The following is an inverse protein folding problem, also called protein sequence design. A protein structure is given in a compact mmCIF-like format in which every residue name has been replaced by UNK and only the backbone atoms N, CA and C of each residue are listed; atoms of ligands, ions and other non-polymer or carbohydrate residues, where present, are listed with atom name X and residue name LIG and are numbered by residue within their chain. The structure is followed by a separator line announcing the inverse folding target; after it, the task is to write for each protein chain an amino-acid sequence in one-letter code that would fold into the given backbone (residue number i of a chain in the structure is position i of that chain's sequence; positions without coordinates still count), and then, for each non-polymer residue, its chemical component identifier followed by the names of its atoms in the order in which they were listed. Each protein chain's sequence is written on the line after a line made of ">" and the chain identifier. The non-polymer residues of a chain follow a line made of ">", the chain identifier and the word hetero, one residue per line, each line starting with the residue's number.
data_IF_269852538976
#
_entry.id   IF_269852538976
#
_cell.length_a   1.000
_cell.length_b   1.000
_cell.length_c   1.000
_cell.angle_alpha   90.00
_cell.angle_beta   90.00
_cell.angle_gamma   90.00
#
_symmetry.space_group_name_H-M   'P 1'
#
loop_
_entity.id
_entity.type
_entity.pdbx_description
1 polymer ?
#
# COMPACT_ATOMS: atom_id res chain seq x y z
N UNK A 1 -16.64 10.45 -17.84
CA UNK A 1 -17.39 9.78 -16.16
C UNK A 1 -16.32 9.87 -15.18
N UNK A 2 -16.34 10.53 -14.10
CA UNK A 2 -15.10 10.94 -13.22
C UNK A 2 -15.07 9.87 -12.17
N UNK A 3 -13.69 9.24 -12.79
CA UNK A 3 -12.83 8.20 -11.87
C UNK A 3 -12.05 8.90 -10.88
N UNK A 4 -11.59 8.11 -9.64
CA UNK A 4 -10.90 8.65 -9.08
C UNK A 4 -10.31 7.70 -8.41
N UNK A 5 -8.54 8.21 -7.82
CA UNK A 5 -7.53 6.75 -7.66
C UNK A 5 -7.03 7.06 -6.24
N UNK A 6 -7.13 6.78 -5.05
CA UNK A 6 -6.73 6.83 -3.43
C UNK A 6 -5.52 6.21 -4.06
N UNK A 7 -4.02 6.34 -4.01
CA UNK A 7 -2.96 5.76 -3.70
C UNK A 7 -2.20 5.99 -2.24
N UNK A 8 -1.79 4.90 -1.71
CA UNK A 8 -1.67 4.89 -0.34
C UNK A 8 -0.63 4.62 -0.15
N UNK A 9 0.35 5.07 1.14
CA UNK A 9 1.52 4.63 1.23
C UNK A 9 1.68 3.75 3.10
N UNK A 10 2.81 3.20 3.62
CA UNK A 10 3.37 3.75 4.89
C UNK A 10 2.31 4.11 5.93
N UNK A 11 2.13 6.16 5.72
CA UNK A 11 1.57 6.67 6.44
C UNK A 11 0.01 6.52 6.73
N UNK A 12 -0.83 5.80 6.04
CA UNK A 12 -1.90 5.43 6.31
C UNK A 12 -2.12 4.46 7.15
N UNK A 13 -0.68 3.48 7.30
CA UNK A 13 -1.02 2.43 8.29
C UNK A 13 -0.06 2.82 9.65
N UNK A 14 0.28 3.77 9.53
CA UNK A 14 0.85 4.30 10.81
C UNK A 14 0.57 4.55 11.99
N UNK A 15 -0.57 5.33 11.78
CA UNK A 15 -1.56 5.66 13.34
C UNK A 15 -2.26 4.33 13.43
N UNK A 16 -2.04 2.77 12.79
CA UNK A 16 -3.02 2.05 13.39
C UNK A 16 -1.35 1.32 14.08
N UNK A 17 -0.14 1.57 14.46
CA UNK A 17 0.97 0.85 15.00
C UNK A 17 1.85 0.27 14.47
N UNK A 18 1.48 0.31 12.75
CA UNK A 18 2.37 -0.48 11.65
C UNK A 18 3.94 0.70 11.73
N UNK A 19 4.58 0.42 11.84
CA UNK A 19 5.94 1.46 11.83
C UNK A 19 6.47 1.54 10.15
N UNK A 20 6.58 2.52 9.73
CA UNK A 20 7.30 3.31 8.27
C UNK A 20 8.78 2.86 8.28
N UNK A 21 9.03 2.80 6.84
CA UNK A 21 10.40 2.84 6.06
C UNK A 21 11.01 3.59 7.45
N UNK A 22 10.76 4.98 7.66
CA UNK A 22 11.44 5.93 8.32
C UNK A 22 11.32 6.20 9.49
N UNK A 23 10.61 5.69 10.18
CA UNK A 23 10.80 5.46 11.66
C UNK A 23 12.17 4.95 12.02
N UNK A 24 12.49 5.46 13.19
CA UNK A 24 14.15 5.31 13.29
C UNK A 24 14.03 4.47 14.54
N UNK A 25 12.46 4.04 14.90
CA UNK A 25 12.44 2.99 15.97
C UNK A 25 11.92 1.58 15.96
N UNK A 26 12.26 0.79 15.71
CA UNK A 26 11.80 -0.32 15.48
C UNK A 26 12.48 -1.78 14.81
N UNK A 27 12.18 -2.95 14.16
CA UNK A 27 12.32 -3.91 13.25
C UNK A 27 12.96 -2.98 12.08
N UNK A 28 12.78 -2.03 11.64
CA UNK A 28 13.79 -1.26 10.29
C UNK A 28 15.19 -0.80 10.88
N UNK A 29 15.36 -0.74 12.56
CA UNK A 29 16.56 -0.54 13.01
C UNK A 29 17.57 -1.39 12.92
N UNK A 30 17.17 -2.86 13.22
CA UNK A 30 17.81 -3.62 13.54
C UNK A 30 18.44 -4.67 12.14
N UNK A 31 18.09 -3.53 11.13
CA UNK A 31 17.67 -4.62 9.47
C UNK A 31 18.74 -3.44 8.60
N UNK A 32 19.25 -3.84 7.98
CA UNK A 32 19.22 -2.73 6.59
C UNK A 32 18.68 -3.40 5.91
N UNK A 33 17.81 -2.25 4.89
CA UNK A 33 16.31 -2.27 4.49
C UNK A 33 16.98 -3.19 2.92
N UNK A 34 17.99 -3.21 2.34
CA UNK A 34 18.40 -3.70 1.34
C UNK A 34 18.93 -5.28 1.48
N UNK A 35 19.05 -5.70 3.01
CA UNK A 35 19.44 -6.87 3.41
C UNK A 35 18.38 -7.89 3.11
N UNK A 36 17.19 -7.06 3.79
CA UNK A 36 15.90 -7.94 3.75
C UNK A 36 14.45 -7.65 3.09
N UNK A 37 14.86 -6.71 2.21
CA UNK A 37 13.78 -6.38 1.21
C UNK A 37 14.53 -6.06 -0.10
N UNK A 38 15.34 -6.68 -0.13
CA UNK A 38 15.56 -6.95 -1.85
C UNK A 38 15.99 -8.42 -2.29
N UNK A 39 15.75 -8.54 -3.62
CA UNK A 39 16.09 -9.92 -4.22
C UNK A 39 17.63 -10.19 -4.27
N UNK A 40 18.50 -8.99 -3.87
CA UNK A 40 19.94 -9.79 -3.49
C UNK A 40 20.05 -10.27 -2.17
N UNK A 41 19.48 -9.73 -1.61
CA UNK A 41 19.56 -9.84 0.10
C UNK A 41 18.86 -10.77 0.18
N UNK A 42 17.73 -11.63 -0.33
CA UNK A 42 16.79 -12.98 -0.47
C UNK A 42 18.02 -13.86 -1.20
N UNK A 43 18.51 -13.70 -1.51
CA UNK A 43 19.56 -14.67 -2.40
C UNK A 43 20.54 -15.29 -1.01
N UNK A 44 21.07 -14.10 -1.04
CA UNK A 44 21.92 -14.58 0.13
C UNK A 44 22.43 -14.53 1.04
N UNK A 45 21.11 -14.69 1.79
CA UNK A 45 20.10 -15.23 2.92
C UNK A 45 18.70 -15.31 2.86
N UNK A 46 18.29 -16.25 2.49
CA UNK A 46 16.63 -16.17 2.29
C UNK A 46 16.21 -16.64 3.98
N UNK A 47 16.69 -17.65 4.93
CA UNK A 47 16.16 -17.35 6.45
C UNK A 47 16.18 -16.19 6.83
N UNK A 48 16.81 -15.41 6.94
CA UNK A 48 16.74 -14.18 7.29
C UNK A 48 15.54 -12.88 6.57
N UNK A 49 15.33 -12.74 5.79
CA UNK A 49 13.94 -12.92 4.87
C UNK A 49 13.08 -13.51 5.11
N UNK A 50 13.22 -14.56 5.35
CA UNK A 50 11.48 -15.06 5.76
C UNK A 50 11.49 -14.96 7.19
N UNK A 51 12.39 -15.21 8.10
CA UNK A 51 12.42 -14.38 9.71
C UNK A 51 11.70 -13.37 9.65
N UNK A 52 12.05 -12.07 9.06
CA UNK A 52 11.89 -10.72 9.04
C UNK A 52 10.42 -10.62 8.53
N UNK A 53 10.31 -11.34 7.39
CA UNK A 53 8.86 -11.17 6.74
C UNK A 53 7.01 -11.95 7.63
N UNK A 54 7.95 -13.17 8.73
CA UNK A 54 7.36 -13.51 9.44
C UNK A 54 7.12 -12.68 10.53
N UNK A 55 8.00 -12.27 11.00
CA UNK A 55 7.63 -11.19 12.17
C UNK A 55 7.10 -10.20 12.20
N UNK A 56 7.03 -9.56 10.75
CA UNK A 56 6.30 -8.45 10.39
C UNK A 56 4.33 -8.95 10.09
N UNK A 57 4.52 -10.08 9.55
CA UNK A 57 2.80 -10.87 9.37
C UNK A 57 2.51 -10.97 10.68
N UNK A 58 3.07 -11.37 11.74
CA UNK A 58 2.58 -11.92 13.30
C UNK A 58 2.42 -9.86 14.05
N UNK A 59 2.85 -9.15 13.31
CA UNK A 59 2.34 -7.94 14.04
C UNK A 59 1.53 -7.71 13.45
N UNK A 60 0.91 -7.75 12.34
CA UNK A 60 -0.58 -7.48 11.57
C UNK A 60 -1.70 -8.17 12.27
N UNK A 61 -1.08 -9.12 13.45
CA UNK A 61 -2.72 -10.07 14.24
C UNK A 61 -2.76 -9.11 14.68
N UNK A 62 -2.08 -8.28 15.51
CA UNK A 62 -2.13 -7.48 16.91
C UNK A 62 -2.88 -5.73 16.57
N UNK A 63 -2.76 -5.26 15.24
CA UNK A 63 -3.12 -4.18 14.74
C UNK A 63 -4.49 -4.14 14.56
N UNK A 64 -4.94 -2.71 14.26
CA UNK A 64 -6.17 -2.66 13.57
C UNK A 64 -6.26 -1.80 12.72
N UNK A 65 -7.39 -1.72 12.18
CA UNK A 65 -7.37 -0.47 11.09
C UNK A 65 -8.22 0.48 11.60
N UNK A 66 -7.68 1.82 11.21
CA UNK A 66 -7.88 3.18 11.95
C UNK A 66 -8.97 3.79 10.97
N UNK A 67 -9.43 5.09 11.71
CA UNK A 67 -10.48 5.74 10.99
C UNK A 67 -10.64 5.92 9.21
N UNK A 68 -9.31 5.93 9.13
CA UNK A 68 -8.93 6.16 7.55
C UNK A 68 -8.79 5.07 6.55
N UNK A 69 -8.50 4.19 7.05
CA UNK A 69 -8.97 2.65 6.19
C UNK A 69 -10.36 2.48 6.12
N UNK A 70 -10.97 2.78 7.42
CA UNK A 70 -12.97 2.21 7.74
C UNK A 70 -13.43 3.89 6.32
N UNK A 71 -12.75 5.00 6.88
CA UNK A 71 -13.34 6.01 5.56
C UNK A 71 -13.33 5.46 4.21
N UNK A 72 -12.22 5.00 3.91
CA UNK A 72 -11.96 4.86 2.56
C UNK A 72 -12.80 3.38 1.88
N UNK A 73 -13.22 2.68 2.83
CA UNK A 73 -13.86 1.44 2.75
C UNK A 73 -14.92 2.33 2.43
N UNK A 74 -15.82 2.97 3.12
CA UNK A 74 -17.25 3.72 3.16
C UNK A 74 -17.14 4.28 1.86
N UNK A 75 -16.00 4.94 1.26
CA UNK A 75 -16.27 5.03 0.27
C UNK A 75 -15.57 4.96 -0.92
N UNK A 76 -15.47 3.50 -0.57
CA UNK A 76 -15.42 2.69 -1.97
C UNK A 76 -16.73 1.54 -2.37
N UNK A 77 -17.41 1.51 -1.13
CA UNK A 77 -18.67 1.32 -1.30
C UNK A 77 -19.79 1.88 -1.61
N UNK A 78 -19.63 3.23 -1.25
CA UNK A 78 -20.58 4.56 -1.98
C UNK A 78 -20.03 4.54 -3.70
N UNK A 79 -18.78 4.91 -3.82
CA UNK A 79 -18.50 4.97 -5.41
C UNK A 79 -18.49 3.75 -6.35
N UNK A 80 -17.92 2.48 -5.34
CA UNK A 80 -17.71 1.09 -6.29
C UNK A 80 -16.56 1.29 -7.39
N UNK A 81 -17.18 1.08 -8.59
CA UNK A 81 -16.14 1.22 -9.33
C UNK A 81 -15.59 2.37 -9.94
N UNK A 82 -15.89 3.61 -9.56
CA UNK A 82 -15.91 4.89 -10.26
C UNK A 82 -14.89 5.52 -9.26
N UNK A 83 -14.38 4.64 -7.78
CA UNK A 83 -13.37 4.68 -6.93
C UNK A 83 -12.49 3.50 -6.98
N UNK A 84 -11.15 3.98 -7.45
CA UNK A 84 -9.41 2.46 -7.40
C UNK A 84 -9.01 2.98 -5.64
N UNK A 85 -9.05 2.03 -5.80
CA UNK A 85 -7.90 1.83 -4.26
C UNK A 85 -6.35 1.16 -4.50
N UNK A 86 -5.71 1.78 -4.09
CA UNK A 86 -4.44 1.10 -4.23
C UNK A 86 -3.29 1.48 -3.86
N UNK A 87 -2.76 0.57 -3.05
CA UNK A 87 -1.89 0.23 -2.05
C UNK A 87 -0.22 -0.07 -2.22
N UNK A 88 0.55 0.86 -1.86
CA UNK A 88 2.19 0.01 -2.07
C UNK A 88 2.54 -0.78 -0.76
N UNK A 89 1.50 -0.67 0.52
CA UNK A 89 1.22 -1.11 1.75
C UNK A 89 0.92 -2.71 1.63
N UNK A 90 1.78 -3.95 2.66
CA UNK A 90 1.81 -5.27 2.30
C UNK A 90 0.34 -5.75 3.36
N UNK A 91 0.39 -5.13 4.21
CA UNK A 91 -0.57 -5.30 5.04
C UNK A 91 -2.22 -4.88 4.70
N UNK A 92 -3.12 -6.02 5.26
CA UNK A 92 -4.44 -6.04 4.99
C UNK A 92 -5.49 -5.38 5.73
N UNK A 93 -4.95 -4.04 6.27
CA UNK A 93 -6.05 -3.31 6.91
C UNK A 93 -7.29 -2.61 6.42
N UNK A 94 -7.07 -2.22 4.91
CA UNK A 94 -7.76 -1.80 4.18
C UNK A 94 -8.50 -3.00 3.69
N UNK A 95 -9.18 -4.39 3.71
CA UNK A 95 -9.58 -5.18 3.63
C UNK A 95 -10.50 -5.35 5.26
N UNK A 96 -9.63 -5.70 6.30
CA UNK A 96 -9.81 -5.40 7.47
C UNK A 96 -10.95 -4.70 7.41
N UNK A 97 -10.94 -3.41 7.23
CA UNK A 97 -12.06 -2.46 7.07
C UNK A 97 -13.34 -2.68 6.27
N UNK A 98 -13.18 -3.54 5.12
CA UNK A 98 -14.47 -4.07 4.77
C UNK A 98 -13.76 -3.25 2.89
N UNK A 99 -12.89 -2.15 2.55
CA UNK A 99 -12.30 -2.20 1.58
C UNK A 99 -12.23 -3.34 0.52
N UNK A 100 -12.86 -3.41 -0.47
CA UNK A 100 -13.36 -4.03 -1.83
C UNK A 100 -12.11 -3.80 -2.52
N UNK A 101 -12.05 -4.49 -3.78
CA UNK A 101 -10.99 -4.52 -4.72
C UNK A 101 -9.57 -3.63 -4.62
N UNK A 102 -8.87 -3.90 -3.64
CA UNK A 102 -7.88 -3.37 -3.37
C UNK A 102 -6.75 -3.46 -4.36
N UNK A 103 -5.72 -3.09 -4.61
CA UNK A 103 -4.81 -2.83 -5.76
C UNK A 103 -3.37 -3.19 -4.99
N UNK A 104 -2.63 -4.06 -4.64
CA UNK A 104 -1.69 -3.95 -3.75
C UNK A 104 -0.55 -3.85 -5.10
N UNK A 105 0.23 -3.14 -4.78
CA UNK A 105 1.60 -2.74 -6.00
C UNK A 105 2.41 -3.59 -5.53
N UNK A 106 3.19 -3.88 -3.98
CA UNK A 106 4.09 -4.85 -3.74
C UNK A 106 3.81 -6.16 -3.13
N UNK A 107 2.97 -6.72 -3.47
CA UNK A 107 2.08 -7.55 -2.51
C UNK A 107 1.99 -7.73 -1.36
N UNK A 108 0.83 -8.85 -1.05
CA UNK A 108 0.42 -8.82 0.14
C UNK A 108 0.81 -9.59 0.98
N UNK A 109 1.11 -9.43 2.62
CA UNK A 109 1.96 -10.13 3.58
C UNK A 109 1.14 -11.47 4.34
N UNK A 110 -0.29 -11.54 3.96
CA UNK A 110 -1.08 -12.91 4.40
C UNK A 110 -0.54 -14.29 3.71
N UNK A 111 -0.10 -13.51 2.35
CA UNK A 111 -0.17 -14.81 1.35
C UNK A 111 1.09 -14.99 1.47
N UNK A 112 1.59 -16.35 0.99
CA UNK A 112 2.77 -16.99 0.59
C UNK A 112 2.98 -17.01 -1.37
N UNK A 113 3.93 -17.42 -2.36
CA UNK A 113 4.32 -17.61 -3.06
C UNK A 113 5.23 -18.62 -3.39
N UNK A 114 4.68 -19.90 -4.29
CA UNK A 114 5.22 -20.89 -4.81
C UNK A 114 6.60 -20.46 -5.41
N UNK A 115 7.73 -20.63 -5.58
CA UNK A 115 9.11 -19.97 -6.47
C UNK A 115 8.91 -21.55 -7.73
N UNK A 116 8.34 -22.64 -6.98
CA UNK A 116 8.18 -23.62 -8.52
C UNK A 116 7.21 -23.32 -8.78
N UNK A 117 6.29 -23.18 -8.98
CA UNK A 117 4.41 -22.82 -9.39
C UNK A 117 3.85 -21.64 -10.08
N UNK A 118 4.48 -20.76 -8.90
CA UNK A 118 4.47 -19.37 -9.21
C UNK A 118 2.63 -19.76 -8.60
N UNK A 119 1.97 -20.41 -7.71
CA UNK A 119 0.95 -20.21 -7.00
C UNK A 119 1.32 -19.78 -6.28
N UNK A 120 0.12 -18.62 -5.66
CA UNK A 120 0.12 -17.68 -4.41
C UNK A 120 -1.01 -18.25 -3.75
N UNK A 121 -1.44 -18.37 -2.55
CA UNK A 121 -1.99 -18.64 -1.34
C UNK A 121 -2.06 -17.94 0.16
N UNK A 122 -3.24 -17.85 0.89
CA UNK A 122 -3.27 -17.06 1.85
C UNK A 122 -3.15 -17.70 2.75
N UNK A 123 -2.13 -17.54 3.93
CA UNK A 123 -2.25 -18.64 5.30
C UNK A 123 -2.65 -17.28 6.04
N UNK A 124 -2.86 -16.20 6.28
CA UNK A 124 -3.59 -15.52 7.20
C UNK A 124 -2.18 -14.87 8.32
N UNK A 125 -2.04 -14.67 9.39
CA UNK A 125 -0.84 -14.69 10.39
C UNK A 125 -0.42 -16.11 10.78
N UNK A 126 -0.32 -17.06 10.08
CA UNK A 126 0.53 -18.09 10.57
C UNK A 126 1.89 -18.08 10.12
N UNK A 127 2.67 -19.12 10.86
CA UNK A 127 4.02 -19.04 10.80
C UNK A 127 4.51 -19.53 9.22
N UNK A 128 5.36 -19.33 8.32
CA UNK A 128 5.83 -19.54 7.49
C UNK A 128 6.67 -21.27 7.42
N UNK A 129 6.83 -21.65 8.51
CA UNK A 129 7.50 -23.16 8.89
C UNK A 129 6.36 -24.32 8.45
N UNK A 130 7.35 -24.75 7.24
CA UNK A 130 6.38 -26.18 7.27
C UNK A 130 5.05 -25.98 6.37
N UNK A 131 5.23 -24.88 6.02
CA UNK A 131 3.74 -24.79 4.75
C UNK A 131 4.51 -25.41 3.20
N UNK A 132 3.72 -25.99 2.71
CA UNK A 132 3.47 -26.68 1.58
C UNK A 132 2.78 -25.69 0.75
N UNK A 133 2.97 -25.80 -0.97
CA UNK A 133 2.21 -25.54 -1.95
C UNK A 133 0.97 -26.22 -2.05
N UNK A 134 -0.04 -25.97 -2.02
CA UNK A 134 -1.19 -26.54 -2.06
C UNK A 134 -1.51 -27.09 -3.81
N UNK A 135 -1.37 -26.56 -4.14
CA UNK A 135 -1.07 -26.83 -5.90
C UNK A 135 -0.21 -28.06 -6.17
N UNK A 136 1.50 -27.84 -6.13
CA UNK A 136 2.58 -28.98 -6.29
C UNK A 136 3.23 -29.40 -5.33
N UNK A 137 3.29 -29.31 -3.82
CA UNK A 137 3.49 -29.98 -2.92
C UNK A 137 5.02 -29.29 -2.74
N UNK A 138 5.12 -28.27 -3.40
CA UNK A 138 6.87 -28.07 -3.11
C UNK A 138 6.75 -27.21 -1.81
N UNK A 139 7.68 -27.15 -1.65
CA UNK A 139 8.48 -26.33 -0.15
C UNK A 139 9.01 -25.02 -0.18
N UNK A 140 9.53 -24.63 -1.76
CA UNK A 140 10.22 -23.77 -1.93
C UNK A 140 9.25 -22.75 -2.54
N UNK A 141 8.78 -22.00 -1.07
CA UNK A 141 7.83 -20.82 -0.79
C UNK A 141 8.46 -19.93 -0.11
N UNK A 142 7.49 -18.36 -0.62
CA UNK A 142 8.35 -17.48 0.27
C UNK A 142 7.19 -16.33 0.62
N UNK A 143 6.89 -15.39 0.70
CA UNK A 143 6.06 -14.62 1.19
C UNK A 143 5.92 -13.55 -0.14
N UNK A 144 4.47 -13.45 -0.77
CA UNK A 144 4.21 -13.18 -1.77
C UNK A 144 3.93 -11.43 -1.79
N UNK A 145 5.75 -10.96 -1.73
CA UNK A 145 5.99 -9.98 -1.54
C UNK A 145 6.79 -9.13 -2.72
N UNK A 146 6.38 -8.26 -3.19
CA UNK A 146 7.67 -7.55 -4.43
C UNK A 146 8.55 -6.91 -3.16
N UNK A 147 10.25 -7.62 -3.75
CA UNK A 147 11.36 -6.95 -3.35
C UNK A 147 11.76 -6.23 -4.70
N UNK A 148 12.61 -4.89 -3.60
CA UNK A 148 13.25 -4.36 -4.51
C UNK A 148 14.23 -4.69 -5.36
N UNK A 149 14.55 -4.68 -6.51
CA UNK A 149 15.32 -5.19 -7.91
C UNK A 149 14.44 -6.11 -9.07
N UNK A 150 12.74 -6.09 -8.23
CA UNK A 150 12.34 -7.09 -8.59
C UNK A 150 11.16 -6.07 -9.13
N UNK A 151 10.54 -6.71 -10.73
CA UNK A 151 9.21 -6.28 -11.48
C UNK A 151 8.07 -6.53 -9.95
N UNK A 152 7.46 -5.48 -10.60
CA UNK A 152 6.00 -5.38 -9.76
C UNK A 152 4.93 -5.26 -11.03
N UNK A 153 4.62 -6.63 -11.00
CA UNK A 153 3.60 -6.75 -11.77
C UNK A 153 1.81 -6.01 -11.72
N UNK A 154 1.85 -5.63 -10.81
CA UNK A 154 0.44 -4.70 -10.42
C UNK A 154 1.09 -2.93 -10.78
N UNK A 155 2.15 -2.97 -11.64
CA UNK A 155 2.63 -1.62 -11.75
C UNK A 155 1.59 -1.31 -13.26
N UNK A 156 1.09 -2.60 -14.13
CA UNK A 156 0.80 -2.31 -15.32
C UNK A 156 -0.83 -1.86 -15.10
N UNK A 157 -1.62 -2.15 -13.85
CA UNK A 157 -3.03 -2.30 -13.87
C UNK A 157 -2.89 -0.61 -13.05
N UNK A 158 -1.76 -0.22 -12.38
CA UNK A 158 -2.01 1.13 -11.53
C UNK A 158 -1.87 1.60 -12.78
N UNK A 159 -1.05 1.75 -14.35
CA UNK A 159 -1.00 2.50 -15.14
C UNK A 159 -2.15 2.84 -16.09
N UNK A 160 -2.87 1.36 -15.70
CA UNK A 160 -4.08 1.21 -16.70
C UNK A 160 -5.23 2.17 -16.06
N UNK A 161 -5.45 2.16 -15.01
CA UNK A 161 -6.66 2.78 -13.96
C UNK A 161 -6.11 4.07 -13.63
N UNK A 162 -5.11 4.59 -13.65
CA UNK A 162 -4.07 6.38 -13.73
C UNK A 162 -5.08 7.06 -14.87
N UNK A 163 -4.53 6.32 -16.02
CA UNK A 163 -5.72 6.98 -17.69
C UNK A 163 -6.60 7.17 -17.43
N UNK A 164 -7.55 6.59 -16.97
CA UNK A 164 -8.98 6.94 -16.42
C UNK A 164 -9.51 7.35 -14.99
N UNK A 165 -8.32 7.69 -14.52
CA UNK A 165 -8.52 8.65 -13.65
C UNK A 165 -8.61 10.21 -13.66
N UNK A 166 -9.32 10.93 -13.04
CA UNK A 166 -9.59 12.63 -13.10
C UNK A 166 -8.72 13.02 -12.22
N UNK A 167 -9.67 12.35 -10.68
CA UNK A 167 -8.80 13.04 -9.41
C UNK A 167 -7.81 11.98 -8.75
N UNK A 168 -6.39 12.34 -8.96
CA UNK A 168 -5.70 11.72 -7.95
C UNK A 168 -5.50 11.97 -6.74
N UNK A 169 -5.35 11.01 -5.79
CA UNK A 169 -5.52 11.15 -4.29
C UNK A 169 -4.06 10.55 -3.57
N UNK A 170 -3.19 11.23 -3.36
CA UNK A 170 -1.78 10.41 -2.79
C UNK A 170 -1.91 10.57 -0.32
N UNK A 171 -1.78 9.12 -0.32
CA UNK A 171 -2.03 9.29 1.03
C UNK A 171 -0.37 8.91 1.67
N UNK A 172 0.11 9.20 2.65
CA UNK A 172 1.13 8.90 3.24
C UNK A 172 2.37 8.24 3.10
N UNK A 173 2.32 8.77 1.53
CA UNK A 173 3.64 8.46 0.64
C UNK A 173 4.83 9.51 0.13
N UNK A 174 6.09 9.42 0.08
CA UNK A 174 6.98 10.63 -0.13
C UNK A 174 7.10 10.75 -1.13
N UNK A 175 6.93 9.92 -2.03
CA UNK A 175 7.17 9.76 -3.74
C UNK A 175 8.61 8.97 -4.11
N UNK A 176 9.07 8.19 -2.44
CA UNK A 176 10.52 7.84 -3.14
C UNK A 176 10.73 6.64 -3.63
N UNK A 177 9.60 5.82 -3.79
CA UNK A 177 9.26 4.63 -4.58
C UNK A 177 8.54 4.91 -5.76
N UNK A 178 7.40 5.77 -5.93
CA UNK A 178 6.80 6.14 -7.05
C UNK A 178 6.55 7.98 -7.44
N UNK A 179 6.54 7.82 -8.62
CA UNK A 179 6.56 9.37 -9.11
C UNK A 179 4.82 9.82 -8.76
N UNK A 180 4.75 10.03 -7.43
CA UNK A 180 3.51 10.31 -7.11
C UNK A 180 3.27 11.72 -8.14
N UNK A 181 4.08 13.01 -7.82
CA UNK A 181 3.74 14.02 -8.37
C UNK A 181 3.67 14.21 -9.67
N UNK A 182 4.06 13.10 -10.79
CA UNK A 182 4.34 12.79 -12.56
C UNK A 182 2.66 11.95 -12.77
N UNK A 183 2.09 11.47 -11.52
CA UNK A 183 0.93 10.76 -11.47
C UNK A 183 -0.16 12.10 -10.78
N UNK A 184 -0.06 12.81 -10.38
CA UNK A 184 -1.03 13.79 -10.17
C UNK A 184 -1.30 14.75 -11.02
N UNK A 185 -0.04 14.94 -12.39
CA UNK A 185 0.22 16.53 -13.55
C UNK A 185 -0.39 15.53 -14.50
N UNK A 186 -1.08 13.73 -14.46
CA UNK A 186 -1.60 13.25 -15.00
C UNK A 186 -3.54 13.45 -15.43
N UNK A 187 -3.85 13.88 -14.45
CA UNK A 187 -4.82 14.03 -13.70
C UNK A 187 -5.48 14.95 -13.82
N UNK A 188 -6.97 15.52 -13.80
CA UNK A 188 -7.62 17.20 -13.93
C UNK A 188 -7.46 17.83 -12.50
N UNK A 189 -7.69 16.77 -11.25
CA UNK A 189 -7.16 17.60 -9.99
C UNK A 189 -6.34 16.82 -9.37
N UNK A 190 -5.68 16.54 -8.01
CA UNK A 190 -4.59 16.27 -7.33
C UNK A 190 -4.68 16.64 -5.58
N UNK A 191 -5.06 15.52 -4.73
CA UNK A 191 -4.88 15.96 -3.50
C UNK A 191 -2.99 15.22 -3.12
N UNK A 192 -2.96 15.75 -1.82
CA UNK A 192 -1.93 15.33 -1.25
C UNK A 192 -2.01 15.53 0.11
N UNK A 193 -1.59 14.15 0.67
CA UNK A 193 -1.60 13.88 2.39
C UNK A 193 -0.23 13.23 2.89
N UNK A 194 0.25 14.44 3.14
CA UNK A 194 1.54 14.04 3.90
C UNK A 194 1.95 14.22 5.47
N UNK A 195 2.64 13.74 6.10
CA UNK A 195 2.83 14.36 7.72
C UNK A 195 3.97 15.70 7.77
N UNK A 196 4.86 15.49 6.83
CA UNK A 196 5.98 16.74 7.08
C UNK A 196 5.58 17.29 5.43
N UNK A 197 6.30 18.07 6.21
CA UNK A 197 6.28 19.05 4.60
C UNK A 197 7.22 18.69 3.86
N UNK A 198 6.72 18.35 2.76
CA UNK A 198 8.15 19.04 1.09
C UNK A 198 7.46 19.52 0.28
N UNK A 199 8.06 20.64 0.22
CA UNK A 199 7.97 21.85 -0.87
C UNK A 199 8.31 21.44 -2.17
N UNK A 200 9.08 20.52 -2.62
CA UNK A 200 9.34 19.78 -3.79
C UNK A 200 8.25 18.75 -4.41
N UNK A 201 7.45 18.88 -3.71
CA UNK A 201 6.42 17.23 -3.98
C UNK A 201 4.90 18.11 -3.95
N UNK A 202 5.25 19.24 -3.14
CA UNK A 202 3.30 20.19 -2.80
C UNK A 202 3.17 20.55 -3.68
N UNK A 203 4.30 21.18 -4.82
CA UNK A 203 4.12 22.40 -5.82
C UNK A 203 3.39 21.42 -7.20
N UNK A 204 3.03 20.13 -6.89
CA UNK A 204 2.62 19.08 -8.18
C UNK A 204 0.68 19.36 -7.47
N UNK A 205 0.20 19.39 -6.62
CA UNK A 205 -1.00 19.07 -6.46
C UNK A 205 -1.81 20.24 -6.03
N UNK A 206 -2.98 20.51 -6.38
CA UNK A 206 -4.09 21.53 -6.21
C UNK A 206 -4.25 21.34 -4.64
N UNK A 207 -4.06 20.44 -4.19
CA UNK A 207 -4.89 21.05 -2.95
C UNK A 207 -3.64 19.93 -2.13
N UNK A 208 -3.14 20.45 -0.68
CA UNK A 208 -2.51 19.57 0.33
C UNK A 208 -3.01 19.61 1.69
N UNK A 209 -2.88 18.62 2.54
CA UNK A 209 -3.29 18.35 3.44
C UNK A 209 -1.29 18.16 4.37
N UNK A 210 -1.27 18.87 5.35
CA UNK A 210 0.17 18.43 5.88
C UNK A 210 -0.40 17.79 7.03
N UNK A 211 -1.11 17.03 8.06
CA UNK A 211 -1.21 16.80 9.04
C UNK A 211 -0.95 15.02 8.54
N UNK A 212 -1.31 14.45 10.21
CA UNK A 212 -1.59 12.66 10.07
C UNK A 212 -2.62 12.34 9.13
N UNK A 213 -3.20 11.25 8.92
CA UNK A 213 -4.20 10.90 8.19
C UNK A 213 -5.83 10.92 8.75
N UNK A 214 -5.46 10.92 9.99
CA UNK A 214 -6.65 11.02 10.61
C UNK A 214 -7.40 12.42 10.94
N UNK A 215 -6.55 12.85 10.79
CA UNK A 215 -6.95 14.41 10.61
C UNK A 215 -7.53 15.20 9.52
N UNK A 216 -7.08 14.21 8.57
CA UNK A 216 -6.91 14.62 6.77
C UNK A 216 -8.47 13.85 6.76
N UNK A 217 -8.68 12.90 6.88
CA UNK A 217 -9.51 11.86 6.10
C UNK A 217 -10.73 12.04 5.77
N UNK A 218 -11.71 12.72 7.06
CA UNK A 218 -12.86 13.45 6.94
C UNK A 218 -12.81 14.95 5.72
N UNK A 219 -11.94 15.14 5.66
CA UNK A 219 -11.86 16.40 4.69
C UNK A 219 -11.82 16.04 3.47
N UNK A 220 -10.29 14.90 3.58
CA UNK A 220 -10.75 14.02 1.68
C UNK A 220 -12.20 14.01 1.43
N UNK A 221 -12.42 13.19 2.28
CA UNK A 221 -13.86 12.51 1.84
C UNK A 221 -14.64 13.50 1.08
N UNK A 222 -14.59 14.76 2.06
CA UNK A 222 -15.67 15.91 1.29
C UNK A 222 -14.88 16.29 0.34
N UNK A 223 -13.80 16.94 0.20
CA UNK A 223 -13.23 16.69 -1.75
C UNK A 223 -14.21 15.78 -2.39
N UNK A 224 -13.48 14.40 -2.10
CA UNK A 224 -14.07 13.33 -2.78
C UNK A 224 -15.78 13.99 -3.46
N UNK A 225 -16.68 13.80 -2.02
CA UNK A 225 -17.99 14.16 -2.60
C UNK A 225 -18.50 15.18 -3.39
N UNK A 226 -17.42 16.61 -3.23
CA UNK A 226 -17.98 17.75 -3.84
C UNK A 226 -17.49 17.56 -4.93
N UNK A 227 -16.04 16.94 -5.68
CA UNK A 227 -15.38 16.48 -7.26
C UNK A 227 -16.10 15.66 -7.77
N UNK A 228 -17.07 14.86 -7.16
CA UNK A 228 -18.14 13.96 -7.58
C UNK A 228 -19.16 14.44 -8.27
N UNK A 229 -19.51 15.61 -7.53
CA UNK A 229 -20.64 16.72 -7.20
C UNK A 229 -20.76 17.88 -8.76
N UNK A 230 -19.22 18.27 -8.54
CA UNK A 230 -19.04 19.39 -9.48
C UNK A 230 -18.00 19.60 -9.71
N UNK A 231 -16.79 18.52 -9.58
CA UNK A 231 -15.77 18.85 -10.58
C UNK A 231 -14.70 19.79 -9.41
N UNK A 232 -14.53 20.12 -8.23
CA UNK A 232 -13.84 20.62 -7.53
C UNK A 232 -13.56 20.43 -6.29
N UNK A 233 -12.20 20.74 -6.00
CA UNK A 233 -11.83 20.01 -4.85
C UNK A 233 -11.52 21.08 -3.88
#
# INVERSE_FOLDING_TARGET
>A
MKNIMILSGAGLSAPSGLKTFRDNDGLWEEYDVMEVCSATGFRKNPKKVLDFYDARRAQLQNVKPNHAHEKIAQLKEKWGKNLFVITQNVDDLLERAGCKDVVHLHGFLPELRCLKCEGIFNIGYEKFTDKQCPKCKSKDLRHNIVMFEEQAPAYATLYSLLHQTSLFISIGTSGAVLPVEQYASMCEKSILNIYEKDVNLERYFDKIYIEDIISAIDKIALDIENFMKDGNV
#
